data_IF_895851323847
#
_entry.id   IF_895851323847
#
_cell.length_a   1.000
_cell.length_b   1.000
_cell.length_c   1.000
_cell.angle_alpha   90.00
_cell.angle_beta   90.00
_cell.angle_gamma   90.00
#
_symmetry.space_group_name_H-M   'P 1'
#
loop_
_entity.id
_entity.type
_entity.pdbx_description
1 polymer ?
#
# COMPACT_ATOMS: atom_id res chain seq x y z
N UNK A 1 18.32 -10.44 -0.92
CA UNK A 1 17.21 -10.99 -0.20
C UNK A 1 16.16 -9.79 0.57
N UNK A 2 17.33 -9.32 1.64
CA UNK A 2 16.52 -8.25 2.14
C UNK A 2 15.42 -7.14 1.30
N UNK A 3 16.24 -6.80 0.01
CA UNK A 3 15.22 -6.04 -0.67
C UNK A 3 14.20 -6.42 -1.26
N UNK A 4 13.97 -7.85 -1.51
CA UNK A 4 12.49 -8.63 -1.87
C UNK A 4 11.39 -8.43 -0.26
N UNK A 5 12.14 -8.47 0.24
CA UNK A 5 11.57 -8.74 1.93
C UNK A 5 11.04 -7.26 2.47
N UNK A 6 11.55 -6.23 2.15
CA UNK A 6 11.72 -4.83 2.63
C UNK A 6 10.45 -4.40 1.53
N UNK A 7 9.87 -4.58 0.32
CA UNK A 7 9.52 -4.16 -0.80
C UNK A 7 8.04 -4.91 -0.74
N UNK A 8 8.38 -6.45 -0.20
CA UNK A 8 7.12 -6.89 0.05
C UNK A 8 6.22 -6.23 1.21
N UNK A 9 6.97 -5.85 2.17
CA UNK A 9 6.55 -5.35 3.37
C UNK A 9 5.67 -4.02 3.19
N UNK A 10 6.42 -2.65 2.63
CA UNK A 10 6.31 -1.74 1.83
C UNK A 10 5.30 -1.54 1.07
N UNK A 11 4.91 -2.80 -0.02
CA UNK A 11 3.48 -2.94 -0.75
C UNK A 11 2.26 -3.48 0.77
N UNK A 12 2.88 -4.48 1.67
CA UNK A 12 1.66 -4.80 2.17
C UNK A 12 1.31 -3.84 3.47
N UNK A 13 2.41 -2.55 3.79
CA UNK A 13 2.02 -1.90 4.78
C UNK A 13 1.31 -0.64 4.15
N UNK A 14 1.64 -0.41 2.96
CA UNK A 14 0.50 0.54 1.72
C UNK A 14 -0.73 0.46 1.38
N UNK A 15 -0.84 -1.00 0.90
CA UNK A 15 -2.24 -1.58 0.96
C UNK A 15 -3.26 -1.71 2.21
N UNK A 16 -2.20 -1.71 3.70
CA UNK A 16 -2.72 -1.72 4.73
C UNK A 16 -3.43 0.03 5.37
N UNK A 17 -2.84 0.70 4.83
CA UNK A 17 -2.56 2.05 4.73
C UNK A 17 -3.11 2.34 4.46
N UNK A 18 -4.20 2.05 2.73
CA UNK A 18 -4.99 3.05 1.91
C UNK A 18 -6.24 2.25 2.33
N UNK A 19 -6.22 0.87 2.98
CA UNK A 19 -7.42 0.43 3.52
C UNK A 19 -8.30 1.09 4.51
N UNK A 20 -6.91 1.72 5.68
CA UNK A 20 -7.23 2.51 6.52
C UNK A 20 -7.78 3.97 6.61
N UNK A 21 -7.66 4.34 4.97
CA UNK A 21 -7.40 6.00 4.41
C UNK A 21 -9.36 6.01 4.14
N UNK A 22 -9.74 7.18 4.86
CA UNK A 22 -11.55 7.31 4.31
C UNK A 22 -11.31 7.72 2.94
N UNK A 23 -10.84 7.79 2.08
CA UNK A 23 -10.94 7.58 0.51
C UNK A 23 -10.54 6.32 -0.23
N UNK A 24 -10.77 5.41 0.81
CA UNK A 24 -10.77 3.91 -0.43
C UNK A 24 -12.21 3.65 -0.92
N UNK A 25 -11.83 3.77 -1.88
CA UNK A 25 -12.74 3.81 -3.20
C UNK A 25 -12.97 1.94 -3.30
N UNK A 26 -12.50 0.79 -2.93
CA UNK A 26 -12.34 -0.10 -3.08
C UNK A 26 -13.83 -1.17 -2.26
N UNK A 27 -13.86 -0.40 -1.37
CA UNK A 27 -15.43 -1.64 -0.33
C UNK A 27 -15.72 0.09 0.16
N UNK A 28 -17.37 -0.52 0.05
CA UNK A 28 -18.58 0.44 0.44
C UNK A 28 -18.33 0.44 2.01
N UNK A 29 -17.61 -0.34 2.64
CA UNK A 29 -17.78 -0.01 4.22
C UNK A 29 -16.64 0.29 4.75
N UNK A 30 -16.42 1.59 4.98
CA UNK A 30 -15.30 1.91 6.08
C UNK A 30 -14.58 0.96 7.32
N UNK A 31 -13.94 0.64 6.97
CA UNK A 31 -12.98 -0.12 8.20
C UNK A 31 -12.09 0.84 8.79
N UNK A 32 -13.02 1.11 10.23
CA UNK A 32 -12.15 2.28 10.73
C UNK A 32 -11.71 1.84 11.49
N UNK A 33 -10.69 0.74 11.13
CA UNK A 33 -9.89 0.19 12.35
C UNK A 33 -8.51 0.52 12.58
N UNK A 34 -8.10 1.81 14.04
CA UNK A 34 -6.98 2.24 13.91
C UNK A 34 -5.74 1.29 13.78
N UNK A 35 -6.08 -0.53 14.38
CA UNK A 35 -5.23 -1.62 13.86
C UNK A 35 -4.59 -1.38 12.31
N UNK A 36 -5.52 -1.16 11.60
CA UNK A 36 -4.87 -1.51 9.84
C UNK A 36 -4.05 -0.15 10.08
N UNK A 37 -4.31 0.88 10.74
CA UNK A 37 -3.55 2.22 10.24
C UNK A 37 -1.95 2.36 10.57
N UNK A 38 -1.89 1.44 11.92
CA UNK A 38 -1.08 1.05 12.99
C UNK A 38 -0.02 -0.01 12.41
N UNK A 39 -0.59 -0.91 12.09
CA UNK A 39 0.00 -2.09 11.24
C UNK A 39 0.17 -1.40 9.53
N UNK A 40 0.06 -1.08 8.79
CA UNK A 40 0.21 -0.06 8.18
C UNK A 40 1.11 0.29 7.55
N UNK A 41 1.15 1.44 8.86
CA UNK A 41 2.69 2.33 9.01
C UNK A 41 3.65 1.66 9.78
N UNK A 42 3.53 0.64 10.61
CA UNK A 42 4.47 -0.10 11.05
C UNK A 42 5.46 -0.95 9.92
N UNK A 43 4.13 -1.72 9.27
CA UNK A 43 4.91 -2.23 7.74
C UNK A 43 5.64 -1.77 7.12
N UNK A 44 5.44 -0.31 6.31
CA UNK A 44 5.86 0.52 5.47
C UNK A 44 7.51 1.12 6.35
N UNK A 45 7.27 1.36 7.77
CA UNK A 45 8.70 1.64 8.64
C UNK A 45 9.32 0.41 8.54
N UNK A 46 8.95 -0.84 8.68
CA UNK A 46 9.99 -1.88 8.82
C UNK A 46 10.52 -2.70 7.62
N UNK A 47 9.74 -2.13 6.53
CA UNK A 47 10.58 -2.26 4.78
C UNK A 47 11.16 -1.46 4.68
N UNK A 48 11.56 0.45 5.20
CA UNK A 48 11.97 1.07 4.87
C UNK A 48 13.33 1.21 5.54
N UNK A 49 13.24 0.19 7.30
CA UNK A 49 14.54 -0.21 7.33
C UNK A 49 15.23 -1.11 7.27
N UNK A 50 14.54 -2.21 6.60
CA UNK A 50 15.27 -3.38 5.65
C UNK A 50 15.76 -2.77 4.57
N UNK A 51 15.14 -2.12 3.30
CA UNK A 51 15.87 -1.31 2.49
C UNK A 51 16.93 -0.79 3.00
N UNK A 52 16.85 0.39 4.04
CA UNK A 52 18.34 0.99 4.42
C UNK A 52 19.45 -0.04 4.63
N UNK A 53 19.16 -1.36 5.00
CA UNK A 53 20.49 -2.32 5.00
C UNK A 53 21.02 -2.92 4.19
N UNK A 54 20.17 -2.44 3.37
CA UNK A 54 20.64 -3.00 1.21
C UNK A 54 21.21 -1.75 0.52
N UNK A 55 20.40 -0.53 0.58
CA UNK A 55 21.03 0.47 -0.54
C UNK A 55 20.89 1.95 0.73
N UNK A 56 21.56 2.60 -0.24
CA UNK A 56 21.55 4.01 0.44
C UNK A 56 20.74 4.64 0.70
N UNK A 57 20.33 5.62 1.56
CA UNK A 57 18.95 6.16 2.49
C UNK A 57 18.28 7.09 0.99
N UNK A 58 18.55 7.53 0.56
CA UNK A 58 17.93 7.97 -1.13
C UNK A 58 17.44 6.66 -1.77
N UNK A 59 18.08 5.94 -2.14
CA UNK A 59 17.50 4.56 -2.74
C UNK A 59 16.12 3.82 -2.40
N UNK A 60 16.15 3.95 -0.68
CA UNK A 60 15.13 3.08 0.05
C UNK A 60 14.49 4.20 0.13
N UNK A 61 13.85 5.49 0.75
CA UNK A 61 12.91 6.18 0.29
C UNK A 61 12.33 6.31 -0.93
N UNK A 62 13.02 6.68 -2.12
CA UNK A 62 12.33 6.70 -3.75
C UNK A 62 11.84 5.21 -3.62
N UNK A 63 12.23 4.20 -3.38
CA UNK A 63 11.47 2.97 -3.51
C UNK A 63 10.39 2.98 -2.87
N UNK A 64 10.55 3.08 -1.54
CA UNK A 64 9.20 3.17 -0.47
C UNK A 64 8.15 4.47 -1.12
N UNK A 65 8.51 5.57 -1.36
CA UNK A 65 8.01 6.65 -1.92
C UNK A 65 7.22 6.28 -3.70
N UNK A 66 8.02 5.68 -4.02
CA UNK A 66 7.38 4.88 -5.16
C UNK A 66 6.10 4.14 -4.98
N UNK A 67 6.43 2.90 -4.60
CA UNK A 67 5.60 1.75 -3.96
C UNK A 67 4.10 2.03 -3.42
N UNK A 68 4.58 3.49 -2.51
CA UNK A 68 2.89 3.91 -1.64
C UNK A 68 2.30 4.55 -2.92
N UNK A 69 3.12 5.35 -3.95
CA UNK A 69 2.20 6.23 -4.87
C UNK A 69 1.52 4.71 -6.02
N UNK A 70 2.46 3.95 -5.68
CA UNK A 70 2.10 3.19 -7.01
C UNK A 70 0.29 2.05 -5.95
N UNK A 71 0.84 2.02 -4.87
CA UNK A 71 -0.25 1.70 -4.23
C UNK A 71 -1.65 2.44 -4.32
N UNK A 72 -1.42 3.79 -3.94
CA UNK A 72 -2.15 4.77 -3.98
C UNK A 72 -2.87 5.09 -5.27
N UNK A 73 -2.41 4.87 -5.92
CA UNK A 73 -3.09 5.43 -7.72
C UNK A 73 -3.59 3.91 -8.76
N UNK A 74 -2.51 2.79 -7.85
CA UNK A 74 -3.13 1.66 -8.80
C UNK A 74 -4.60 0.74 -7.97
N UNK A 75 -4.75 0.51 -6.98
CA UNK A 75 -5.46 0.17 -6.42
C UNK A 75 -7.19 0.62 -6.56
N UNK A 76 -7.47 1.94 -6.45
CA UNK A 76 -8.66 3.05 -6.87
C UNK A 76 -9.24 2.45 -8.38
N UNK A 77 -7.96 2.27 -9.09
CA UNK A 77 -8.12 2.37 -10.91
C UNK A 77 -8.58 0.78 -11.01
N UNK A 78 -7.73 -0.06 -10.42
CA UNK A 78 -7.97 -1.44 -10.01
C UNK A 78 -9.66 -2.07 -9.84
N UNK A 79 -9.89 -1.03 -8.76
CA UNK A 79 -11.05 -1.00 -8.18
C UNK A 79 -12.29 -0.40 -9.20
N UNK A 80 -12.70 0.69 -9.68
CA UNK A 80 -12.75 1.08 -10.68
C UNK A 80 -13.09 0.18 -11.76
N UNK A 81 -12.04 -0.55 -12.58
CA UNK A 81 -12.11 -1.40 -13.47
C UNK A 81 -13.07 -2.62 -13.04
N UNK A 82 -12.73 -3.28 -11.68
CA UNK A 82 -13.63 -4.65 -11.33
C UNK A 82 -15.25 -3.77 -10.68
N UNK A 83 -15.39 -3.07 -10.32
CA UNK A 83 -16.64 -2.21 -10.47
C UNK A 83 -17.43 -1.78 -11.88
N UNK A 84 -17.13 -1.22 -12.88
CA UNK A 84 -17.32 -1.22 -14.29
C UNK A 84 -17.71 -2.28 -14.97
N UNK A 85 -16.98 -3.34 -14.86
CA UNK A 85 -17.17 -4.58 -15.22
C UNK A 85 -18.39 -5.43 -14.89
N UNK A 86 -18.22 -5.10 -13.38
CA UNK A 86 -19.91 -5.90 -13.07
C UNK A 86 -21.00 -5.18 -13.23
N UNK A 87 -20.90 -3.63 -13.52
CA UNK A 87 -21.70 -2.64 -13.97
C UNK A 87 -22.60 -3.46 -15.30
N UNK A 88 -21.43 -3.78 -16.27
CA UNK A 88 -21.90 -4.24 -17.82
C UNK A 88 -22.70 -5.54 -17.75
N UNK A 89 -22.86 -6.51 -16.72
CA UNK A 89 -23.49 -7.39 -16.86
C UNK A 89 -25.02 -7.22 -16.56
N UNK A 90 -25.48 -5.90 -16.27
CA UNK A 90 -26.94 -5.47 -15.83
C UNK A 90 -28.16 -5.03 -16.97
#
# INVERSE_FOLDING_TARGET
>A
MTLIIGSILVLAGSVATYLASSNQQVTKRKLPSPLLKWCGLGGILAGLVALLQWSGPATSFFITMTLTMLIWTGLPIIAAWITAERGEER
#
